data_IF_246560647929
#
_entry.id   IF_246560647929
#
_cell.length_a   1.000
_cell.length_b   1.000
_cell.length_c   1.000
_cell.angle_alpha   90.00
_cell.angle_beta   90.00
_cell.angle_gamma   90.00
#
_symmetry.space_group_name_H-M   'P 1'
#
loop_
_entity.id
_entity.type
_entity.pdbx_description
1 polymer ?
#
# COMPACT_ATOMS: atom_id res chain seq x y z
N UNK A 1 4.98 11.47 -7.53
CA UNK A 1 5.94 11.22 -8.47
C UNK A 1 5.68 11.03 -9.90
N UNK A 2 5.95 10.56 -11.11
CA UNK A 2 5.52 10.53 -12.43
C UNK A 2 6.20 9.41 -12.77
N UNK A 3 5.87 7.89 -13.04
CA UNK A 3 6.47 7.04 -13.65
C UNK A 3 6.29 6.84 -15.12
N UNK A 4 7.13 6.69 -16.10
CA UNK A 4 7.20 6.00 -17.30
C UNK A 4 7.55 4.92 -17.78
N UNK A 5 6.76 3.91 -17.54
CA UNK A 5 7.20 2.45 -17.67
C UNK A 5 7.65 2.25 -19.49
N UNK A 6 8.53 1.63 -19.91
CA UNK A 6 8.75 1.15 -21.52
C UNK A 6 9.11 0.04 -21.10
N UNK A 7 8.49 -0.69 -22.48
CA UNK A 7 9.12 -2.41 -22.51
C UNK A 7 10.29 -2.63 -22.37
N UNK A 8 11.04 -1.89 -22.92
CA UNK A 8 12.77 -1.34 -22.60
C UNK A 8 12.99 -1.46 -21.05
N UNK A 9 13.38 -1.85 -19.85
CA UNK A 9 13.21 -1.43 -18.77
C UNK A 9 14.14 -0.64 -18.61
N UNK A 10 15.25 -0.29 -19.52
CA UNK A 10 16.05 0.55 -19.22
C UNK A 10 16.47 1.98 -19.41
N UNK A 11 15.27 2.51 -20.66
CA UNK A 11 14.34 3.22 -21.07
C UNK A 11 13.34 3.75 -20.38
N UNK A 12 12.98 2.90 -19.18
CA UNK A 12 11.73 3.18 -17.85
C UNK A 12 12.67 4.51 -17.09
N UNK A 13 12.30 5.67 -16.43
CA UNK A 13 12.49 6.34 -15.52
C UNK A 13 10.87 6.85 -14.28
N UNK A 14 11.61 7.13 -13.05
CA UNK A 14 10.45 7.65 -11.85
C UNK A 14 11.49 8.58 -11.92
N UNK A 15 10.01 9.95 -11.88
CA UNK A 15 10.88 11.25 -11.86
C UNK A 15 9.84 11.68 -10.57
N UNK A 16 10.15 12.59 -9.72
CA UNK A 16 9.81 13.32 -8.47
C UNK A 16 9.23 14.39 -9.37
N UNK A 17 7.83 14.65 -9.09
CA UNK A 17 7.06 15.70 -9.69
C UNK A 17 6.92 17.13 -8.70
N UNK A 18 6.16 16.71 -7.79
CA UNK A 18 5.98 16.59 -6.36
C UNK A 18 6.32 15.97 -5.32
N UNK A 19 6.20 16.68 -4.33
CA UNK A 19 6.29 16.99 -2.84
C UNK A 19 4.52 16.50 -2.01
N UNK A 20 4.54 15.47 -1.37
CA UNK A 20 3.23 15.78 -0.19
C UNK A 20 4.06 16.37 1.17
N UNK A 21 4.71 17.37 1.50
CA UNK A 21 5.47 17.87 2.08
C UNK A 21 4.55 17.81 3.78
N UNK A 22 3.21 18.22 3.77
CA UNK A 22 2.87 18.10 5.04
C UNK A 22 1.07 18.26 5.36
N UNK A 23 0.63 17.66 6.06
CA UNK A 23 -1.16 18.09 6.35
C UNK A 23 -0.81 19.14 7.12
N UNK A 24 -0.39 20.60 6.56
CA UNK A 24 -0.85 21.64 6.96
C UNK A 24 0.31 21.93 8.55
N UNK A 25 0.99 21.06 9.50
CA UNK A 25 1.79 21.73 10.36
C UNK A 25 3.06 20.12 10.17
N UNK A 26 4.43 21.47 10.14
CA UNK A 26 5.56 20.58 9.98
C UNK A 26 5.46 19.19 10.64
N UNK A 27 4.79 17.71 10.10
CA UNK A 27 4.75 16.44 10.60
C UNK A 27 4.75 15.62 9.26
N UNK A 28 5.71 15.00 9.28
CA UNK A 28 5.48 13.90 8.08
C UNK A 28 4.44 12.67 8.05
N UNK A 29 4.29 12.18 6.66
CA UNK A 29 3.36 11.54 6.77
C UNK A 29 4.00 10.44 6.28
N UNK A 30 3.38 9.27 7.48
CA UNK A 30 3.91 8.32 7.70
C UNK A 30 3.32 6.91 7.18
N UNK A 31 2.26 6.42 6.99
CA UNK A 31 1.12 6.51 6.07
C UNK A 31 -0.01 6.35 4.75
N UNK A 32 0.12 6.13 3.55
CA UNK A 32 -1.20 6.95 3.31
C UNK A 32 -2.22 5.40 2.55
N UNK A 33 -3.46 5.33 2.78
CA UNK A 33 -4.14 4.69 1.92
C UNK A 33 -5.26 5.28 1.42
N UNK A 34 -5.76 4.51 0.09
CA UNK A 34 -6.30 4.94 -1.42
C UNK A 34 -7.57 4.18 -1.29
N UNK A 35 -8.57 4.90 -1.13
CA UNK A 35 -10.29 4.36 -1.42
C UNK A 35 -10.78 5.14 -2.37
N UNK A 36 -11.79 4.36 -3.61
CA UNK A 36 -12.44 5.32 -4.46
C UNK A 36 -11.89 6.97 -4.83
N UNK A 37 -10.96 7.18 -4.96
CA UNK A 37 -10.20 8.70 -4.91
C UNK A 37 -10.05 9.36 -3.88
N UNK A 38 -10.68 8.44 -2.59
CA UNK A 38 -9.82 9.20 -1.35
C UNK A 38 -8.55 8.61 -0.43
N UNK A 39 -7.94 10.28 -0.48
CA UNK A 39 -6.69 9.68 0.35
C UNK A 39 -6.84 9.68 2.18
N UNK A 40 -6.54 8.67 2.86
CA UNK A 40 -6.26 8.60 4.33
C UNK A 40 -4.46 9.01 4.19
N UNK A 41 -4.56 9.92 4.76
CA UNK A 41 -2.96 10.16 5.45
C UNK A 41 -3.23 10.03 6.97
N UNK A 42 -1.99 9.84 7.49
CA UNK A 42 -2.09 9.23 8.46
C UNK A 42 0.12 9.97 8.79
N UNK A 43 -0.40 10.64 10.03
CA UNK A 43 0.88 11.50 10.70
C UNK A 43 1.66 10.62 12.07
N UNK A 44 2.39 9.79 12.42
CA UNK A 44 2.45 9.24 13.61
C UNK A 44 4.10 10.13 14.02
N UNK A 45 3.73 10.54 15.19
CA UNK A 45 4.96 11.20 15.74
C UNK A 45 4.94 10.54 17.65
N UNK A 46 6.08 10.76 18.00
CA UNK A 46 6.26 10.09 19.57
C UNK A 46 5.07 10.55 20.56
N UNK A 47 4.78 11.83 20.10
CA UNK A 47 3.62 12.27 21.06
C UNK A 47 1.87 12.47 20.45
N UNK A 48 2.04 12.26 19.28
CA UNK A 48 0.62 12.45 18.85
C UNK A 48 0.28 11.46 17.01
N UNK A 49 -1.01 10.60 17.12
CA UNK A 49 -1.36 10.68 15.83
C UNK A 49 -2.01 11.17 15.22
N UNK A 50 -1.85 11.76 13.95
CA UNK A 50 -3.15 12.71 13.39
C UNK A 50 -3.49 11.76 12.06
N UNK A 51 -4.57 11.83 11.97
CA UNK A 51 -5.42 11.27 10.29
C UNK A 51 -5.82 12.73 9.56
N UNK A 52 -5.51 12.56 8.54
CA UNK A 52 -6.06 13.64 7.14
C UNK A 52 -6.62 12.91 6.12
N UNK A 53 -7.99 13.19 6.35
CA UNK A 53 -8.90 12.79 4.86
C UNK A 53 -8.40 13.60 4.10
N UNK A 54 -7.40 13.29 2.50
CA UNK A 54 -7.67 14.25 1.85
C UNK A 54 -8.42 13.93 0.51
N UNK A 55 -9.29 14.31 -0.32
CA UNK A 55 -9.99 14.74 -1.80
C UNK A 55 -9.02 15.46 -2.62
N UNK A 56 -7.79 15.04 -3.18
CA UNK A 56 -7.42 15.62 -4.47
C UNK A 56 -7.82 16.18 -5.01
N UNK A 57 -9.11 15.44 -5.57
CA UNK A 57 -9.88 16.02 -7.10
C UNK A 57 -10.47 17.81 -6.88
N UNK A 58 -10.46 17.82 -5.00
CA UNK A 58 -10.90 18.99 -5.05
C UNK A 58 -10.61 19.72 -4.07
N UNK A 59 -9.60 19.38 -3.61
CA UNK A 59 -7.98 20.07 -2.64
C UNK A 59 -8.93 20.07 -0.91
N UNK A 60 -9.90 19.32 -0.78
CA UNK A 60 -10.59 19.43 0.48
C UNK A 60 -9.72 18.16 1.52
N UNK A 61 -9.48 18.76 2.58
CA UNK A 61 -8.54 18.15 3.73
C UNK A 61 -9.88 18.44 4.89
N UNK A 62 -10.18 16.89 5.39
CA UNK A 62 -10.60 16.89 6.81
C UNK A 62 -10.30 16.07 7.70
N UNK A 63 -9.76 17.06 8.76
CA UNK A 63 -8.94 16.51 10.10
C UNK A 63 -10.01 15.43 10.76
N UNK A 64 -9.81 13.72 11.36
CA UNK A 64 -10.33 12.94 11.79
C UNK A 64 -9.74 13.32 13.30
N UNK A 65 -10.35 13.62 14.05
CA UNK A 65 -10.26 13.20 15.68
C UNK A 65 -10.14 11.80 16.23
N UNK A 66 -9.31 12.04 16.86
CA UNK A 66 -9.17 10.78 17.45
C UNK A 66 -9.73 10.38 19.06
N UNK A 67 -10.30 9.48 18.96
CA UNK A 67 -11.20 9.72 21.00
C UNK A 67 -10.35 9.03 21.61
N UNK A 68 -8.99 8.69 22.17
CA UNK A 68 -7.42 8.66 23.01
C UNK A 68 -6.15 8.91 21.94
N UNK A 69 -5.51 9.47 23.65
CA UNK A 69 -4.24 9.19 23.70
C UNK A 69 -3.75 8.54 24.22
N UNK A 70 -3.30 7.16 24.17
CA UNK A 70 -3.02 6.48 24.51
C UNK A 70 -1.67 5.76 24.35
N UNK A 71 -0.51 5.62 25.39
CA UNK A 71 0.65 5.67 24.48
C UNK A 71 1.59 4.69 23.84
N UNK A 72 0.39 3.87 22.80
CA UNK A 72 0.88 2.74 22.18
C UNK A 72 0.61 3.02 20.93
N UNK A 73 1.02 4.51 20.86
CA UNK A 73 0.86 5.11 19.42
C UNK A 73 0.80 4.70 17.78
N UNK A 74 2.10 4.07 17.76
CA UNK A 74 2.66 3.50 16.72
C UNK A 74 2.15 1.94 16.13
N UNK A 75 1.62 1.46 16.87
CA UNK A 75 0.94 -0.37 16.29
C UNK A 75 -0.17 0.04 15.80
N UNK A 76 -1.33 0.71 16.01
CA UNK A 76 -2.63 0.74 15.14
C UNK A 76 -2.36 0.74 13.79
N UNK A 77 -3.44 -0.27 13.26
CA UNK A 77 -3.42 -0.58 11.61
C UNK A 77 -4.57 0.12 11.29
N UNK A 78 -4.52 1.30 10.03
CA UNK A 78 -5.71 1.56 9.52
C UNK A 78 -6.07 1.01 8.47
N UNK A 79 -7.09 1.25 7.87
CA UNK A 79 -7.93 0.83 6.01
C UNK A 79 -8.89 2.09 5.78
N UNK A 80 -9.27 2.58 4.86
CA UNK A 80 -10.12 3.22 4.16
C UNK A 80 -10.70 2.27 3.43
N UNK A 81 -12.23 2.58 3.38
CA UNK A 81 -13.30 1.71 2.48
C UNK A 81 -14.72 2.35 2.34
N UNK A 82 -15.15 1.99 1.80
CA UNK A 82 -16.27 2.43 1.19
C UNK A 82 -17.40 1.56 1.20
N UNK A 83 -18.74 2.11 2.28
CA UNK A 83 -20.06 1.61 2.74
C UNK A 83 -20.67 1.63 1.35
N UNK A 84 -21.20 0.69 0.24
CA UNK A 84 -21.73 1.16 -0.66
C UNK A 84 -23.47 0.95 -0.32
N UNK A 85 -24.01 0.53 0.78
CA UNK A 85 -25.19 1.22 1.26
C UNK A 85 -24.97 1.65 1.76
N UNK A 86 -24.35 2.64 2.83
CA UNK A 86 -24.78 4.59 2.74
C UNK A 86 -24.21 4.98 1.87
N UNK A 87 -23.26 4.81 0.96
CA UNK A 87 -22.80 5.36 -0.07
C UNK A 87 -21.81 6.55 1.11
N UNK A 88 -20.82 5.39 2.13
CA UNK A 88 -20.05 6.77 2.52
C UNK A 88 -19.09 5.69 2.89
N UNK A 89 -17.74 6.45 2.84
CA UNK A 89 -16.38 6.25 3.44
C UNK A 89 -16.49 5.83 4.42
N UNK A 90 -15.58 5.05 5.11
CA UNK A 90 -15.40 4.32 6.82
C UNK A 90 -13.88 4.22 6.63
N UNK A 91 -13.48 4.77 7.83
CA UNK A 91 -12.08 4.43 8.53
C UNK A 91 -11.84 3.42 9.59
N UNK A 92 -11.47 2.35 8.99
CA UNK A 92 -10.84 1.16 10.38
C UNK A 92 -9.34 1.48 10.97
N UNK A 93 -9.68 1.33 12.68
CA UNK A 93 -8.67 1.54 13.28
C UNK A 93 -8.43 -0.21 13.48
N UNK A 94 -7.51 -0.40 13.90
CA UNK A 94 -7.47 -1.80 14.73
C UNK A 94 -5.89 -1.94 15.55
N UNK A 95 -5.77 -2.93 16.24
CA UNK A 95 -4.56 -3.71 16.88
C UNK A 95 -4.94 -4.74 17.14
N UNK A 96 -4.08 -5.63 17.03
CA UNK A 96 -3.93 -7.07 17.23
C UNK A 96 -2.59 -7.19 18.03
N UNK A 97 -2.74 -6.92 19.09
CA UNK A 97 -1.33 -7.28 20.01
C UNK A 97 -1.06 -8.65 20.79
N UNK A 98 -0.18 -9.33 20.83
CA UNK A 98 -0.26 -11.03 21.87
C UNK A 98 0.00 -10.83 23.17
N UNK A 99 0.43 -9.50 23.33
CA UNK A 99 1.52 -9.52 24.70
C UNK A 99 1.58 -8.03 25.78
N UNK A 100 0.88 -8.15 26.89
CA UNK A 100 -0.46 -8.69 27.05
C UNK A 100 -1.37 -9.10 25.05
N UNK A 101 -2.26 -9.98 25.67
CA UNK A 101 -3.18 -9.32 24.45
C UNK A 101 -4.36 -8.68 24.62
N UNK A 102 -4.19 -7.84 23.50
CA UNK A 102 -5.33 -6.51 23.73
C UNK A 102 -5.55 -6.55 21.72
N UNK A 103 -6.95 -6.39 22.07
CA UNK A 103 -7.59 -6.67 20.43
C UNK A 103 -8.56 -5.15 20.69
N UNK A 104 -8.46 -4.58 19.87
CA UNK A 104 -9.56 -3.46 19.71
C UNK A 104 -9.33 -2.86 18.23
N UNK A 105 -10.65 -2.93 17.84
CA UNK A 105 -10.97 -2.87 16.16
C UNK A 105 -12.41 -1.38 16.78
N UNK A 106 -12.11 -0.22 15.89
CA UNK A 106 -12.77 1.00 16.11
C UNK A 106 -12.82 1.42 14.31
N UNK A 107 -14.54 1.43 14.38
CA UNK A 107 -15.04 2.02 13.05
C UNK A 107 -15.39 3.65 13.25
N UNK A 108 -14.99 4.68 12.14
CA UNK A 108 -15.38 6.12 11.89
C UNK A 108 -15.98 5.67 10.55
N UNK A 109 -17.45 6.79 10.44
CA UNK A 109 -18.45 7.03 10.12
C UNK A 109 -17.64 8.42 9.37
N UNK A 110 -17.89 8.62 8.38
CA UNK A 110 -18.33 10.03 7.45
C UNK A 110 -18.97 10.45 7.81
N UNK A 111 -20.76 9.61 7.43
CA UNK A 111 -22.01 10.58 7.49
C UNK A 111 -22.74 10.73 9.14
N UNK A 112 -21.56 9.95 10.31
CA UNK A 112 -22.00 10.06 11.69
C UNK A 112 -21.24 11.21 12.29
N UNK A 113 -20.14 11.51 11.37
CA UNK A 113 -18.97 12.28 12.01
C UNK A 113 -18.27 11.43 13.45
N UNK A 114 -18.70 10.00 13.68
CA UNK A 114 -17.75 9.33 14.70
C UNK A 114 -17.59 8.30 14.80
N UNK A 115 -17.07 7.95 16.44
CA UNK A 115 -16.00 6.59 16.35
C UNK A 115 -16.91 5.57 16.56
N UNK A 116 -17.27 4.35 16.94
CA UNK A 116 -17.91 3.31 17.43
C UNK A 116 -16.74 2.55 17.61
N UNK A 117 -16.67 1.30 18.62
CA UNK A 117 -16.03 0.16 18.70
C UNK A 117 -16.93 -0.80 18.03
N UNK A 118 -16.44 -2.12 17.06
CA UNK A 118 -16.26 -3.18 16.42
C UNK A 118 -15.97 -4.12 17.79
N UNK A 119 -17.48 -5.36 17.67
CA UNK A 119 -17.46 -6.29 18.47
C UNK A 119 -16.67 -7.38 17.79
N UNK A 120 -15.13 -7.33 17.34
CA UNK A 120 -14.63 -8.69 16.63
C UNK A 120 -13.57 -9.52 17.21
N UNK A 121 -13.96 -10.73 17.26
CA UNK A 121 -13.06 -11.51 18.01
C UNK A 121 -11.84 -12.57 16.87
N UNK A 122 -11.17 -11.69 16.46
CA UNK A 122 -10.30 -12.74 15.52
C UNK A 122 -9.10 -13.70 16.18
N UNK A 123 -9.68 -15.03 14.87
CA UNK A 123 -8.68 -16.33 15.50
C UNK A 123 -7.61 -16.35 14.62
N UNK A 124 -7.42 -14.87 13.99
CA UNK A 124 -5.87 -14.55 13.44
C UNK A 124 -5.03 -13.41 13.67
N UNK A 125 -4.12 -13.55 13.29
CA UNK A 125 -3.56 -11.66 13.92
C UNK A 125 -2.54 -11.23 12.28
N UNK A 126 -2.80 -10.09 12.21
CA UNK A 126 -1.93 -9.38 11.26
C UNK A 126 -0.68 -8.61 11.70
N UNK A 127 0.32 -8.96 11.04
CA UNK A 127 1.76 -8.00 11.33
C UNK A 127 1.44 -6.90 11.20
N UNK A 128 1.83 -6.03 12.12
CA UNK A 128 2.33 -4.29 11.65
C UNK A 128 2.91 -4.07 10.79
N UNK A 129 3.47 -4.91 9.82
CA UNK A 129 4.84 -4.79 8.64
C UNK A 129 3.54 -4.57 7.28
N UNK A 130 2.91 -5.67 7.63
CA UNK A 130 2.03 -5.88 6.10
C UNK A 130 0.75 -4.47 6.27
N UNK A 131 1.46 -3.98 4.95
CA UNK A 131 0.14 -3.09 4.84
C UNK A 131 -0.82 -3.41 4.12
N UNK A 132 -2.20 -3.03 4.43
CA UNK A 132 -3.45 -3.82 3.57
C UNK A 132 -3.56 -2.59 2.36
N UNK A 133 -4.31 -3.39 1.48
CA UNK A 133 -4.72 -2.47 0.14
C UNK A 133 -6.40 -2.61 0.40
N UNK A 134 -7.14 -1.71 -0.36
CA UNK A 134 -8.34 -1.15 -0.70
C UNK A 134 -8.86 -1.63 -1.76
N UNK A 135 -10.05 -2.36 -2.30
CA UNK A 135 -10.17 -3.06 -3.31
C UNK A 135 -11.81 -2.86 -3.57
N UNK A 136 -12.64 -2.25 -4.09
CA UNK A 136 -13.90 -2.31 -4.78
C UNK A 136 -14.22 -1.10 -3.22
N UNK A 137 -14.02 -0.83 -2.17
CA UNK A 137 -14.69 -0.50 -1.38
C UNK A 137 -14.18 -1.37 -0.44
N UNK A 138 -13.04 -2.22 -0.25
CA UNK A 138 -13.12 -3.24 0.77
C UNK A 138 -11.78 -3.41 0.93
N UNK A 139 -11.44 -3.63 2.32
CA UNK A 139 -9.98 -3.74 2.22
C UNK A 139 -9.08 -5.21 2.82
N UNK A 140 -7.82 -5.57 2.04
CA UNK A 140 -7.36 -6.96 2.51
C UNK A 140 -6.24 -7.08 2.62
N UNK A 141 -5.37 -8.03 3.61
CA UNK A 141 -4.22 -8.18 4.78
C UNK A 141 -4.11 -9.54 4.22
N UNK A 142 -2.69 -9.91 4.39
CA UNK A 142 -2.10 -11.04 4.58
C UNK A 142 -1.98 -11.07 6.14
N UNK A 143 -2.40 -11.71 6.62
CA UNK A 143 -2.92 -12.69 8.16
C UNK A 143 -2.52 -14.03 8.16
N UNK A 144 -1.91 -14.47 9.86
CA UNK A 144 -1.78 -15.69 9.94
C UNK A 144 -2.04 -15.84 10.86
N UNK A 145 -2.80 -17.38 11.40
CA UNK A 145 -3.34 -18.34 12.91
C UNK A 145 -2.85 -17.70 13.68
N UNK A 146 -3.12 -17.17 14.75
CA UNK A 146 -2.59 -16.65 16.26
C UNK A 146 -1.96 -18.44 16.66
N UNK A 147 -0.72 -17.51 17.29
CA UNK A 147 0.40 -18.30 17.51
C UNK A 147 -0.06 -19.26 18.48
N UNK A 148 0.29 -20.46 18.01
CA UNK A 148 -0.02 -21.72 19.24
C UNK A 148 1.56 -22.19 19.76
N UNK A 149 1.40 -22.65 20.63
CA UNK A 149 3.22 -22.62 20.74
C UNK A 149 3.27 -24.62 20.37
N UNK A 150 2.41 -25.21 19.77
CA UNK A 150 2.50 -26.37 18.67
C UNK A 150 2.81 -25.89 17.87
N UNK A 151 2.86 -25.14 16.95
CA UNK A 151 2.73 -24.38 15.24
C UNK A 151 3.98 -23.96 15.26
N UNK A 152 5.16 -24.43 14.68
CA UNK A 152 6.73 -23.64 14.54
C UNK A 152 6.18 -23.22 12.88
N UNK A 153 5.39 -23.63 12.40
CA UNK A 153 4.75 -23.05 10.95
C UNK A 153 3.65 -21.95 10.77
N UNK A 154 4.24 -20.58 10.09
CA UNK A 154 2.56 -19.56 9.82
C UNK A 154 2.08 -20.27 8.73
N UNK A 155 0.59 -20.25 8.81
CA UNK A 155 0.29 -20.10 7.65
C UNK A 155 -0.64 -19.01 7.57
N UNK A 156 -0.37 -18.24 6.10
CA UNK A 156 -0.70 -17.46 6.03
C UNK A 156 -2.04 -17.20 4.87
N UNK A 157 -2.95 -16.21 5.14
CA UNK A 157 -3.79 -16.55 4.42
C UNK A 157 -4.05 -14.55 3.82
N UNK A 158 -5.19 -14.54 3.12
CA UNK A 158 -5.74 -13.36 3.04
C UNK A 158 -6.87 -13.02 3.98
N UNK A 159 -6.91 -11.82 4.89
CA UNK A 159 -8.47 -11.41 5.08
C UNK A 159 -8.79 -10.29 4.63
N UNK A 160 -10.35 -10.45 4.74
CA UNK A 160 -10.75 -9.34 4.03
C UNK A 160 -11.90 -8.51 5.14
N UNK A 161 -11.78 -7.22 5.12
CA UNK A 161 -12.46 -6.59 6.04
C UNK A 161 -13.95 -5.84 5.03
N UNK A 162 -15.29 -5.98 5.26
CA UNK A 162 -15.92 -5.73 4.60
C UNK A 162 -17.00 -4.91 4.60
N UNK A 163 -16.91 -3.37 4.05
CA UNK A 163 -17.46 -2.03 5.06
C UNK A 163 -18.55 -1.70 4.83
N UNK A 164 -19.10 -2.61 3.83
CA UNK A 164 -20.70 -2.82 3.93
C UNK A 164 -21.32 -3.25 4.88
N UNK A 165 -20.73 -4.49 4.94
CA UNK A 165 -21.15 -5.75 6.25
C UNK A 165 -20.77 -5.56 7.52
N UNK A 166 -19.59 -4.47 7.51
CA UNK A 166 -19.20 -4.11 8.83
C UNK A 166 -18.50 -5.42 9.35
N UNK A 167 -17.93 -6.21 9.11
CA UNK A 167 -17.17 -7.88 9.16
C UNK A 167 -16.32 -8.14 8.38
N UNK A 168 -15.66 -9.15 9.53
CA UNK A 168 -14.49 -9.76 8.53
C UNK A 168 -15.12 -11.08 7.24
N UNK A 169 -14.76 -10.84 6.46
CA UNK A 169 -14.74 -12.20 5.62
C UNK A 169 -14.16 -13.30 6.22
N UNK A 170 -14.68 -14.60 5.54
CA UNK A 170 -13.95 -15.70 5.54
C UNK A 170 -12.57 -15.62 5.31
N UNK A 171 -11.22 -16.86 5.36
CA UNK A 171 -10.46 -16.70 5.57
C UNK A 171 -10.01 -17.31 3.97
N UNK A 172 -9.28 -16.52 2.99
CA UNK A 172 -9.24 -16.44 1.72
C UNK A 172 -7.80 -17.31 1.22
N UNK A 173 -7.69 -17.92 0.20
CA UNK A 173 -6.53 -18.85 0.24
C UNK A 173 -5.44 -18.15 -0.78
N UNK A 174 -4.18 -18.50 -0.83
CA UNK A 174 -3.46 -17.85 -1.25
C UNK A 174 -2.99 -19.23 -2.65
N UNK A 175 -2.40 -18.74 -3.80
CA UNK A 175 -1.63 -18.92 -4.69
C UNK A 175 -0.49 -20.41 -4.31
N UNK A 176 -0.32 -20.25 -2.97
CA UNK A 176 1.14 -20.91 -2.50
C UNK A 176 0.70 -21.72 -1.24
N UNK A 177 1.29 -22.55 -0.60
CA UNK A 177 0.72 -23.45 0.59
C UNK A 177 1.77 -22.91 1.64
N UNK A 178 2.60 -22.40 1.70
CA UNK A 178 3.44 -22.27 2.67
C UNK A 178 4.15 -20.94 2.95
N UNK A 179 4.00 -20.09 3.64
CA UNK A 179 5.35 -19.05 4.50
C UNK A 179 5.42 -19.07 5.60
N UNK A 180 6.85 -18.97 5.81
CA UNK A 180 8.02 -18.83 6.87
C UNK A 180 7.52 -17.05 7.42
N UNK A 181 8.01 -17.19 8.44
CA UNK A 181 8.10 -15.65 8.77
C UNK A 181 9.51 -14.80 8.36
N UNK A 182 10.21 -15.22 7.81
CA UNK A 182 10.99 -14.71 7.18
C UNK A 182 10.61 -14.44 5.35
N UNK A 183 9.41 -15.01 4.87
CA UNK A 183 9.15 -14.66 3.72
C UNK A 183 8.88 -13.24 3.35
N UNK A 184 9.39 -12.54 2.00
CA UNK A 184 8.30 -11.41 2.24
C UNK A 184 7.45 -11.52 1.16
N UNK A 185 6.27 -10.53 1.96
CA UNK A 185 5.19 -10.37 1.36
C UNK A 185 4.52 -9.32 1.32
N UNK A 186 3.68 -9.02 0.00
CA UNK A 186 3.11 -7.85 -0.33
C UNK A 186 2.06 -8.01 -1.28
N UNK A 187 1.18 -6.85 -0.66
CA UNK A 187 -0.55 -7.06 -1.96
C UNK A 187 -0.49 -5.97 -2.44
N UNK A 188 -1.21 -5.69 -3.49
CA UNK A 188 -1.66 -4.83 -4.25
C UNK A 188 -2.80 -4.66 -4.86
N UNK A 189 -3.31 -3.57 -5.34
CA UNK A 189 -4.46 -3.68 -6.33
C UNK A 189 -3.75 -3.60 -7.62
N UNK A 190 -4.59 -3.52 -8.98
CA UNK A 190 -4.29 -3.82 -10.17
C UNK A 190 -5.26 -3.28 -10.65
N UNK A 191 -5.44 -1.80 -11.32
CA UNK A 191 -6.56 -1.55 -12.15
C UNK A 191 -8.13 -1.21 -11.54
N UNK A 192 -7.75 -1.22 -9.93
CA UNK A 192 -9.08 -1.15 -9.01
C UNK A 192 -9.66 -2.33 -9.57
N UNK A 193 -9.48 -3.07 -10.11
CA UNK A 193 -10.29 -4.80 -10.09
C UNK A 193 -10.13 -5.73 -9.73
N UNK A 194 -8.41 -6.10 -9.43
CA UNK A 194 -8.23 -7.49 -9.10
C UNK A 194 -7.14 -7.20 -7.68
N UNK A 195 -6.75 -7.89 -7.91
CA UNK A 195 -5.67 -8.15 -6.13
C UNK A 195 -4.40 -8.81 -6.91
N UNK A 196 -3.33 -8.40 -6.88
CA UNK A 196 -2.37 -8.66 -6.73
C UNK A 196 -1.14 -9.16 -5.24
N UNK A 197 -0.44 -10.24 -5.27
CA UNK A 197 0.40 -10.62 -4.12
C UNK A 197 1.86 -11.13 -4.92
N UNK A 198 2.39 -10.43 -4.02
CA UNK A 198 4.16 -10.30 -4.26
C UNK A 198 4.49 -11.44 -3.08
N UNK A 199 5.11 -12.55 -3.76
CA UNK A 199 5.33 -13.58 -2.70
C UNK A 199 7.19 -13.72 -2.60
N UNK A 200 8.26 -14.05 -2.13
CA UNK A 200 9.57 -14.43 -1.95
C UNK A 200 9.82 -14.84 -0.94
N UNK A 201 10.25 -16.39 -1.31
CA UNK A 201 10.76 -17.16 -0.29
C UNK A 201 11.97 -17.22 0.31
N UNK A 202 12.71 -16.84 1.17
CA UNK A 202 14.18 -16.60 1.88
C UNK A 202 14.97 -17.71 1.38
N UNK A 203 14.65 -18.96 1.47
CA UNK A 203 15.37 -20.20 0.71
C UNK A 203 15.74 -20.36 -0.63
N UNK A 204 14.98 -19.70 -1.23
CA UNK A 204 15.30 -19.43 -2.89
C UNK A 204 15.10 -18.25 -3.29
N UNK A 205 15.01 -17.31 -2.61
CA UNK A 205 15.16 -16.25 -3.20
C UNK A 205 14.10 -15.98 -5.16
N UNK A 206 13.27 -17.04 -4.85
CA UNK A 206 12.64 -16.66 -6.04
C UNK A 206 10.98 -15.77 -6.13
N UNK A 207 11.33 -14.69 -6.13
CA UNK A 207 10.26 -13.83 -6.09
C UNK A 207 9.05 -14.17 -7.47
N UNK A 208 7.90 -14.06 -6.65
CA UNK A 208 6.70 -14.52 -7.65
C UNK A 208 5.93 -13.24 -7.40
N UNK A 209 4.92 -12.77 -8.79
CA UNK A 209 4.09 -12.49 -8.21
C UNK A 209 2.69 -12.77 -9.18
N UNK A 210 1.80 -13.12 -8.09
CA UNK A 210 0.03 -13.70 -8.57
C UNK A 210 -1.23 -12.66 -8.30
N UNK A 211 -1.57 -12.63 -9.58
CA UNK A 211 -2.84 -11.78 -9.54
C UNK A 211 -4.37 -12.95 -9.92
N UNK A 212 -5.20 -12.09 -9.12
CA UNK A 212 -6.24 -12.54 -8.74
C UNK A 212 -7.34 -13.02 -10.54
N UNK A 213 -8.23 -14.07 -10.46
CA UNK A 213 -9.10 -14.16 -11.74
C UNK A 213 -10.21 -13.72 -11.03
N UNK A 214 -10.58 -13.67 -10.00
CA UNK A 214 -11.57 -13.52 -9.25
C UNK A 214 -11.20 -12.74 -7.88
N UNK A 215 -11.63 -11.93 -7.42
CA UNK A 215 -11.81 -11.11 -5.75
C UNK A 215 -12.96 -11.04 -5.68
N UNK A 216 -13.88 -11.06 -4.41
CA UNK A 216 -14.65 -10.82 -3.87
C UNK A 216 -14.28 -10.50 -2.01
N UNK A 217 -15.56 -10.05 -1.10
CA UNK A 217 -15.21 -10.37 -0.03
C UNK A 217 -15.04 -11.53 0.42
N UNK A 218 -15.73 -12.45 -0.20
CA UNK A 218 -15.70 -14.38 0.69
C UNK A 218 -15.31 -15.17 -0.04
N UNK A 219 -14.83 -14.60 -1.63
CA UNK A 219 -14.21 -15.73 -2.09
C UNK A 219 -12.57 -15.01 -2.96
N UNK A 220 -11.94 -15.95 -3.51
CA UNK A 220 -10.71 -15.76 -4.16
C UNK A 220 -10.12 -16.77 -5.25
N UNK A 221 -9.87 -16.62 -6.74
CA UNK A 221 -9.93 -17.49 -7.24
C UNK A 221 -8.48 -16.45 -7.82
N UNK A 222 -7.14 -17.21 -8.23
CA UNK A 222 -6.20 -17.01 -9.00
C UNK A 222 -6.43 -17.19 -10.49
N UNK A 223 -5.43 -16.87 -10.75
CA UNK A 223 -5.24 -16.86 -12.46
C UNK A 223 -4.24 -18.40 -12.59
N UNK A 224 -4.24 -19.09 -13.82
CA UNK A 224 -3.45 -20.37 -13.67
C UNK A 224 -2.23 -19.94 -14.49
N UNK A 225 -1.64 -19.15 -14.43
CA UNK A 225 -0.06 -18.26 -14.41
C UNK A 225 0.68 -17.49 -13.70
N UNK A 226 1.34 -17.48 -13.57
CA UNK A 226 2.09 -16.56 -12.15
C UNK A 226 2.71 -15.63 -13.52
N UNK A 227 2.21 -14.35 -12.88
CA UNK A 227 2.45 -13.11 -14.05
C UNK A 227 4.00 -12.84 -14.16
N UNK A 228 4.90 -12.62 -12.55
CA UNK A 228 6.39 -12.41 -12.53
C UNK A 228 6.73 -13.57 -12.15
N UNK A 229 7.83 -14.25 -12.34
CA UNK A 229 9.13 -14.96 -11.33
C UNK A 229 10.01 -14.84 -11.87
N UNK A 230 10.61 -14.29 -11.20
CA UNK A 230 12.42 -14.17 -11.21
C UNK A 230 13.44 -14.29 -10.18
N UNK A 231 14.42 -14.97 -10.10
CA UNK A 231 15.55 -14.95 -9.28
C UNK A 231 16.32 -13.76 -9.20
N UNK A 232 15.79 -12.75 -7.72
CA UNK A 232 16.38 -11.98 -7.07
C UNK A 232 17.30 -12.02 -6.40
N UNK A 233 18.42 -13.08 -6.16
CA UNK A 233 19.66 -13.26 -6.02
C UNK A 233 20.62 -12.20 -6.87
N UNK A 234 20.51 -12.15 -8.02
CA UNK A 234 21.31 -11.88 -9.00
C UNK A 234 20.75 -10.18 -9.24
N UNK A 235 19.45 -9.78 -8.48
CA UNK A 235 19.06 -8.36 -9.06
C UNK A 235 19.89 -7.24 -8.21
N UNK A 236 19.10 -7.79 -6.94
CA UNK A 236 19.40 -6.56 -5.36
C UNK A 236 20.54 -7.02 -4.67
N UNK A 237 21.76 -7.56 -4.94
CA UNK A 237 22.64 -8.12 -4.37
C UNK A 237 23.65 -6.69 -3.80
N UNK A 238 24.10 -6.73 -2.72
CA UNK A 238 23.74 -7.71 -1.77
C UNK A 238 22.47 -7.82 -0.52
N UNK A 239 21.65 -7.46 -1.01
CA UNK A 239 20.34 -7.44 0.07
C UNK A 239 19.73 -8.16 -0.14
N UNK A 240 19.24 -9.52 -1.37
CA UNK A 240 18.79 -10.74 -2.19
C UNK A 240 17.72 -10.90 -1.77
N UNK A 241 17.18 -10.13 -0.76
CA UNK A 241 15.92 -10.52 -0.30
C UNK A 241 14.75 -8.89 -0.06
N UNK A 242 13.61 -9.03 -0.66
CA UNK A 242 12.91 -7.63 0.22
C UNK A 242 12.56 -7.56 1.59
N UNK A 243 12.31 -6.11 2.04
CA UNK A 243 12.12 -6.54 3.57
C UNK A 243 10.61 -5.70 4.09
N UNK A 244 9.79 -5.84 2.69
CA UNK A 244 8.26 -5.58 2.77
C UNK A 244 7.65 -4.29 2.65
N UNK A 245 8.17 -3.65 1.40
CA UNK A 245 7.77 -1.95 1.29
C UNK A 245 6.44 -2.41 0.31
N UNK A 246 6.16 -1.62 -0.76
CA UNK A 246 4.93 -1.58 -1.79
C UNK A 246 5.18 -1.99 -3.10
N UNK A 247 4.55 -2.84 -3.48
CA UNK A 247 4.59 -2.85 -5.55
C UNK A 247 3.75 -2.48 -5.72
N UNK A 248 3.65 -2.74 -7.65
CA UNK A 248 3.03 -2.23 -8.34
C UNK A 248 2.95 -2.86 -10.03
N UNK A 249 2.26 -3.53 -10.66
CA UNK A 249 2.49 -3.95 -11.82
C UNK A 249 1.76 -2.89 -12.94
N UNK A 250 2.42 -3.08 -13.78
CA UNK A 250 1.85 -2.97 -15.24
C UNK A 250 1.92 -3.85 -16.23
N UNK A 251 0.71 -4.48 -16.20
CA UNK A 251 0.36 -5.54 -17.47
C UNK A 251 0.45 -5.14 -19.18
N UNK A 252 0.33 -4.02 -19.07
CA UNK A 252 0.59 -3.62 -20.74
C UNK A 252 2.15 -4.02 -21.07
N UNK A 253 2.77 -2.75 -19.81
CA UNK A 253 4.02 -2.67 -20.21
C UNK A 253 4.99 -4.15 -19.81
N UNK A 254 4.22 -4.69 -19.08
CA UNK A 254 4.82 -6.48 -18.84
C UNK A 254 6.11 -6.01 -17.54
N UNK A 255 5.70 -5.46 -16.68
CA UNK A 255 6.75 -5.01 -15.27
C UNK A 255 5.86 -5.14 -14.49
N UNK A 256 6.75 -4.82 -13.58
CA UNK A 256 6.42 -4.81 -11.85
C UNK A 256 7.21 -3.69 -11.41
N UNK A 257 7.17 -3.05 -10.38
CA UNK A 257 7.73 -1.96 -9.49
C UNK A 257 7.95 -2.24 -7.86
N UNK A 258 8.59 -2.71 -7.74
CA UNK A 258 8.96 -3.20 -6.15
C UNK A 258 9.34 -1.47 -5.41
N UNK A 259 9.36 -1.05 -4.69
CA UNK A 259 9.32 -0.23 -3.55
C UNK A 259 9.59 -0.98 -2.65
N UNK A 260 11.54 -0.36 -2.04
CA UNK A 260 11.78 -1.00 -0.68
C UNK A 260 13.29 -0.42 -0.36
N UNK A 261 13.63 -0.52 0.68
CA UNK A 261 14.69 0.27 0.95
C UNK A 261 16.44 -0.82 0.60
N UNK A 262 17.00 0.39 0.31
CA UNK A 262 18.25 -0.16 -0.04
C UNK A 262 19.11 -1.44 1.24
N UNK A 263 20.06 -1.58 0.88
CA UNK A 263 21.21 -2.77 1.91
C UNK A 263 21.06 -2.46 3.05
N UNK A 264 21.31 -1.06 3.34
CA UNK A 264 21.63 0.00 4.10
C UNK A 264 20.38 0.14 5.38
N UNK A 265 19.33 0.56 4.68
CA UNK A 265 18.01 1.01 5.31
C UNK A 265 18.11 2.64 5.19
N UNK A 266 18.79 2.91 4.20
CA UNK A 266 18.87 4.72 4.27
C UNK A 266 18.37 5.28 3.11
N UNK A 267 18.41 4.74 1.99
CA UNK A 267 17.67 5.14 0.93
C UNK A 267 16.44 4.26 0.40
N UNK A 268 15.30 4.98 0.12
CA UNK A 268 13.74 4.36 -0.86
C UNK A 268 14.90 4.16 -1.97
N UNK A 269 14.22 2.75 -2.53
CA UNK A 269 14.79 2.23 -4.14
C UNK A 269 13.34 1.68 -4.93
N UNK A 270 13.05 2.18 -5.93
CA UNK A 270 12.30 1.72 -7.01
C UNK A 270 13.20 0.63 -7.76
N UNK A 271 12.69 -0.94 -7.56
CA UNK A 271 12.73 -1.92 -7.97
C UNK A 271 12.24 -2.09 -9.58
N UNK A 272 12.93 -1.59 -10.86
CA UNK A 272 11.73 -1.84 -11.85
C UNK A 272 12.30 -3.03 -12.76
N UNK A 273 11.36 -4.35 -12.73
CA UNK A 273 11.57 -5.50 -13.05
C UNK A 273 10.96 -6.41 -14.16
N UNK A 274 10.98 -6.45 -15.33
CA UNK A 274 10.84 -7.02 -16.10
C UNK A 274 10.36 -8.50 -16.47
N UNK A 275 8.69 -8.78 -16.95
CA UNK A 275 8.81 -9.86 -17.53
C UNK A 275 10.00 -11.30 -17.72
N UNK A 276 11.08 -10.21 -19.43
CA UNK A 276 11.91 -10.62 -19.88
C UNK A 276 13.28 -11.27 -18.44
N UNK A 277 12.93 -11.27 -17.64
CA UNK A 277 14.01 -10.77 -16.20
C UNK A 277 15.49 -9.41 -16.24
N UNK A 278 14.91 -8.40 -17.42
CA UNK A 278 15.44 -7.42 -17.08
C UNK A 278 15.19 -6.58 -16.04
N UNK A 279 16.07 -5.73 -15.50
CA UNK A 279 16.00 -5.11 -13.96
C UNK A 279 16.68 -3.68 -14.24
N UNK A 280 16.25 -2.52 -13.60
CA UNK A 280 16.62 -1.18 -12.95
C UNK A 280 16.15 -0.90 -11.41
N UNK A 281 17.00 -0.35 -10.81
CA UNK A 281 17.19 0.24 -10.12
C UNK A 281 17.09 1.43 -10.06
N UNK A 282 16.55 2.58 -9.47
CA UNK A 282 16.05 3.87 -9.42
C UNK A 282 16.07 4.34 -7.82
N UNK A 283 17.08 5.13 -7.68
CA UNK A 283 17.02 5.79 -6.35
C UNK A 283 15.95 6.85 -6.01
N UNK A 284 15.47 6.94 -5.02
CA UNK A 284 14.13 8.03 -4.91
C UNK A 284 14.51 8.92 -3.59
N UNK A 285 15.82 8.54 -3.20
CA UNK A 285 16.44 9.06 -1.89
C UNK A 285 16.56 9.06 -0.65
N UNK A 286 16.70 9.70 0.20
CA UNK A 286 17.27 9.31 1.66
C UNK A 286 15.70 9.30 2.35
N UNK A 287 15.60 8.46 3.45
CA UNK A 287 14.99 8.10 4.33
C UNK A 287 15.19 8.11 5.68
N UNK A 288 14.47 9.62 6.39
CA UNK A 288 15.24 9.62 7.90
C UNK A 288 14.97 8.29 8.86
N UNK A 289 13.42 7.72 8.61
CA UNK A 289 13.58 6.66 9.28
C UNK A 289 14.23 5.30 8.93
N UNK A 290 14.83 4.11 9.49
CA UNK A 290 14.75 2.56 8.77
C UNK A 290 14.00 1.77 8.70
N UNK A 291 12.58 2.56 9.86
CA UNK A 291 11.64 1.12 10.15
C UNK A 291 10.34 1.64 8.87
N UNK A 292 10.60 3.13 7.78
CA UNK A 292 9.86 3.83 7.37
C UNK A 292 9.83 2.89 5.48
N UNK A 293 9.23 2.23 5.45
CA UNK A 293 9.45 1.80 3.86
C UNK A 293 8.19 2.65 3.48
N UNK A 294 8.91 2.24 1.87
CA UNK A 294 8.04 3.34 0.88
C UNK A 294 7.21 2.43 0.31
N UNK A 295 5.80 3.35 0.20
CA UNK A 295 4.29 2.90 0.19
C UNK A 295 4.03 4.02 -1.18
N UNK A 296 3.37 2.98 -1.87
CA UNK A 296 2.79 3.31 -2.92
C UNK A 296 1.25 2.85 -2.90
N UNK A 297 0.38 3.96 -3.46
CA UNK A 297 -0.71 4.05 -3.95
C UNK A 297 -1.05 4.47 -4.94
N UNK A 298 -1.60 3.75 -6.01
CA UNK A 298 -2.13 4.18 -7.47
C UNK A 298 -3.29 4.84 -7.37
N UNK A 299 -3.11 6.14 -8.07
CA UNK A 299 -4.35 7.14 -8.12
C UNK A 299 -4.85 7.78 -9.71
N UNK A 300 -5.40 7.66 -10.01
CA UNK A 300 -5.56 8.28 -11.53
C UNK A 300 -5.70 9.93 -11.47
N UNK A 301 -5.06 11.37 -11.69
CA UNK A 301 -5.51 11.82 -11.83
C UNK A 301 -6.29 12.53 -13.25
N UNK A 302 -7.51 12.50 -13.51
CA UNK A 302 -8.61 12.83 -14.45
C UNK A 302 -7.55 14.25 -15.48
N UNK A 303 -6.80 14.72 -15.18
CA UNK A 303 -6.38 16.24 -15.71
C UNK A 303 -5.31 15.75 -17.03
N UNK A 304 -4.86 14.51 -17.04
CA UNK A 304 -4.27 14.03 -18.45
C UNK A 304 -5.60 13.45 -19.18
N UNK A 305 -7.06 13.93 -19.06
CA UNK A 305 -7.59 13.43 -20.22
C UNK A 305 -8.23 14.73 -21.01
N UNK A 306 -8.29 16.13 -20.59
CA UNK A 306 -8.61 17.23 -21.21
C UNK A 306 -7.53 17.45 -22.18
N UNK A 307 -7.17 16.93 -23.76
CA UNK A 307 -7.29 17.06 -24.56
C UNK A 307 -7.78 16.71 -25.81
N UNK A 308 -8.54 16.34 -25.98
CA UNK A 308 -9.29 15.28 -27.03
C UNK A 308 -10.70 15.73 -27.02
N UNK A 309 -10.97 17.24 -27.00
CA UNK A 309 -12.52 17.35 -27.20
C UNK A 309 -13.03 17.43 -28.98
N UNK A 310 -13.55 16.31 -29.24
CA UNK A 310 -14.04 16.49 -30.66
C UNK A 310 -15.53 15.65 -30.09
N UNK A 311 -16.22 16.44 -30.35
CA UNK A 311 -17.96 16.54 -30.31
C UNK A 311 -18.46 15.18 -31.83
N UNK A 312 -18.61 13.57 -30.25
CA UNK A 312 -19.55 13.01 -30.91
C UNK A 312 -19.60 11.50 -29.92
N UNK A 313 -21.20 11.21 -29.44
CA UNK A 313 -21.49 9.94 -29.17
C UNK A 313 -20.50 8.81 -29.32
N UNK A 314 -19.79 8.42 -28.70
CA UNK A 314 -19.77 6.77 -28.49
C UNK A 314 -19.08 6.58 -26.71
N UNK A 315 -19.51 5.37 -26.27
CA UNK A 315 -18.58 4.87 -25.22
C UNK A 315 -17.17 4.24 -25.60
N UNK A 316 -16.43 4.90 -25.57
CA UNK A 316 -14.83 4.51 -26.14
C UNK A 316 -13.62 5.34 -25.00
N UNK A 317 -13.47 4.77 -24.13
CA UNK A 317 -11.83 5.48 -23.55
C UNK A 317 -10.99 4.94 -24.07
N UNK A 318 -10.23 6.47 -24.26
CA UNK A 318 -8.90 6.31 -25.07
C UNK A 318 -8.07 5.19 -24.79
N UNK A 319 -6.94 4.75 -25.73
CA UNK A 319 -6.31 3.64 -25.49
C UNK A 319 -5.02 4.04 -25.26
N UNK A 320 -5.00 5.24 -25.17
CA UNK A 320 -3.55 5.78 -25.15
C UNK A 320 -2.75 5.68 -23.58
N UNK A 321 -1.34 5.37 -23.88
CA UNK A 321 -1.31 4.82 -22.43
C UNK A 321 -0.02 5.75 -21.70
N UNK A 322 -0.17 6.80 -21.82
CA UNK A 322 0.26 8.03 -20.56
C UNK A 322 -0.39 7.89 -19.53
N UNK A 323 -0.82 6.99 -18.74
CA UNK A 323 -1.17 7.20 -17.42
C UNK A 323 -0.88 7.79 -16.27
N UNK A 324 -0.58 9.60 -16.35
CA UNK A 324 -0.26 9.70 -15.15
C UNK A 324 -0.57 9.66 -13.46
N UNK A 325 0.35 8.44 -13.53
CA UNK A 325 0.66 7.50 -12.14
C UNK A 325 1.00 8.26 -11.07
N UNK A 326 0.60 8.94 -10.44
CA UNK A 326 0.91 9.89 -9.48
C UNK A 326 1.23 8.93 -7.94
N UNK A 327 2.31 8.88 -7.58
CA UNK A 327 2.66 8.02 -6.33
C UNK A 327 2.95 8.63 -5.35
N UNK A 328 1.94 8.93 -3.81
CA UNK A 328 2.22 9.39 -2.73
C UNK A 328 3.10 8.72 -1.80
N UNK A 329 4.52 8.80 -1.96
CA UNK A 329 5.62 8.25 -0.61
C UNK A 329 5.11 8.90 0.47
N UNK A 330 4.34 7.93 1.73
CA UNK A 330 5.13 8.27 2.95
C UNK A 330 6.57 7.57 3.20
N UNK A 331 7.33 8.96 3.01
CA UNK A 331 8.79 8.79 3.47
C UNK A 331 9.33 10.26 3.88
N UNK A 332 9.41 9.86 5.21
CA UNK A 332 9.75 10.95 6.33
C UNK A 332 11.15 11.60 5.78
N UNK A 333 11.13 12.61 4.80
CA UNK A 333 11.86 13.49 4.26
C UNK A 333 12.22 14.62 5.39
N UNK A 334 13.13 14.65 5.94
CA UNK A 334 13.20 15.77 7.42
C UNK A 334 13.22 16.75 6.16
N UNK A 335 12.48 17.61 6.26
CA UNK A 335 12.72 19.59 6.04
C UNK A 335 14.03 20.10 6.83
N UNK A 336 15.09 19.32 6.48
CA UNK A 336 16.48 20.43 7.07
C UNK A 336 17.18 19.80 5.76
N UNK A 337 17.50 21.26 4.66
CA UNK A 337 18.40 21.53 4.28
C UNK A 337 18.07 22.18 2.93
N UNK A 338 17.76 23.77 3.24
CA UNK A 338 17.33 24.88 2.52
C UNK A 338 17.01 26.40 3.53
N UNK A 339 18.35 26.21 3.85
CA UNK A 339 19.17 27.83 4.42
C UNK A 339 20.01 28.11 5.03
N UNK A 340 21.38 28.22 4.25
CA UNK A 340 22.38 28.61 4.41
C UNK A 340 23.29 29.07 3.49
N UNK A 341 22.81 29.92 1.94
CA UNK A 341 23.54 30.88 1.33
C UNK A 341 22.48 31.38 0.76
N UNK A 342 23.22 32.36 0.89
CA UNK A 342 22.67 34.06 0.51
C UNK A 342 22.15 34.95 1.48
N UNK A 343 22.57 35.26 2.51
CA UNK A 343 22.40 37.30 2.65
C UNK A 343 23.83 37.11 2.88
N UNK A 344 24.49 38.29 2.38
CA UNK A 344 25.68 38.79 1.80
C UNK A 344 25.63 40.27 2.79
N UNK A 345 26.79 40.21 3.83
CA UNK A 345 27.81 41.29 3.73
C UNK A 345 28.93 41.11 4.32
#
# INVERSE_FOLDING_TARGET
MRVNLQNNVESSCIKREAELISLGDEVDISQVFHCDGLLLCISITKDKTRLVVWNPYWGHKRKIELTHNLQIIDRYMYALGYNKSSKSHKILRFITYWDPNFEEFKIYDFNSDSWRVLDVTPDWTISYINHGVSLKGNAYWFANKKYSKTRRIYHFFLVCFDFTRETFGPLLSLPFEFAVSEDAMSVSSVREEQLAVLYQPWDTLKMEIWITSKIEPNAVSWNSKVFLSVSIKKVIAPQFQFYLGSFFIDEEKKVAVVFDKDYNYRRNIAYIIGLDGSFKAVDLGESAYAMCYPLVNLFCDPCSLENNIGDDDDLRRPRDSSRLLRFNFASSISSKSILSLLESD
#
